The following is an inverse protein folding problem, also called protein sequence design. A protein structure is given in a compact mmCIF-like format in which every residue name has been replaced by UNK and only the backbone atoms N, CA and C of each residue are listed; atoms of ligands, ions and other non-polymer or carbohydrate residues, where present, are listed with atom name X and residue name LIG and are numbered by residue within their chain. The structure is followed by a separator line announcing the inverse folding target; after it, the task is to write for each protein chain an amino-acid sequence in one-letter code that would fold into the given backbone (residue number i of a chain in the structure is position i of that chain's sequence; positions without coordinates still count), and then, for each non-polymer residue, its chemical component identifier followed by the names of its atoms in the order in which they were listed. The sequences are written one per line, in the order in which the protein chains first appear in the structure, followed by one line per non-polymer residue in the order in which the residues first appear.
data_IF_870616476811
#
_entry.id   IF_870616476811
#
_cell.length_a   1.000
_cell.length_b   1.000
_cell.length_c   1.000
_cell.angle_alpha   90.00
_cell.angle_beta   90.00
_cell.angle_gamma   90.00
#
_symmetry.space_group_name_H-M   'P 1'
#
loop_
_entity.id
_entity.type
_entity.pdbx_description
1 polymer ?
#
# COMPACT_ATOMS: atom_id res chain seq x y z
N UNK A 1 -18.75 -21.54 4.38
CA UNK A 1 -18.51 -20.31 5.44
C UNK A 1 -19.49 -19.44 4.43
N UNK A 2 -19.16 -18.53 3.51
CA UNK A 2 -19.11 -17.41 3.02
C UNK A 2 -21.23 -17.57 2.52
N UNK A 3 -20.81 -18.31 1.55
CA UNK A 3 -22.67 -19.27 0.77
C UNK A 3 -23.71 -19.51 2.62
N UNK A 4 -22.68 -20.14 2.89
CA UNK A 4 -23.17 -20.67 4.38
C UNK A 4 -24.05 -19.80 4.90
N UNK A 5 -23.89 -18.55 5.21
CA UNK A 5 -24.12 -17.06 5.97
C UNK A 5 -24.89 -16.07 4.82
N UNK A 6 -25.32 -16.89 4.13
CA UNK A 6 -26.00 -16.11 2.78
C UNK A 6 -25.45 -14.80 2.36
N UNK A 7 -24.13 -14.67 2.46
CA UNK A 7 -23.04 -14.00 2.14
C UNK A 7 -22.93 -14.25 0.47
N UNK A 8 -23.34 -13.18 -0.77
CA UNK A 8 -22.78 -13.28 -1.88
C UNK A 8 -21.99 -12.26 -2.21
N UNK A 9 -20.65 -13.19 -2.58
CA UNK A 9 -19.23 -12.72 -2.72
C UNK A 9 -18.71 -13.27 -4.03
N UNK A 10 -18.39 -11.77 -4.79
CA UNK A 10 -18.01 -12.44 -6.07
C UNK A 10 -16.53 -12.59 -6.03
N UNK A 11 -16.27 -13.75 -6.86
CA UNK A 11 -15.03 -14.90 -6.53
C UNK A 11 -13.81 -14.01 -6.46
N UNK A 12 -13.66 -12.91 -7.38
CA UNK A 12 -12.37 -11.64 -8.11
C UNK A 12 -12.09 -11.66 -6.30
N UNK A 13 -12.87 -11.48 -5.53
CA UNK A 13 -12.06 -10.98 -4.24
C UNK A 13 -11.63 -12.30 -3.91
N UNK A 14 -12.31 -13.32 -3.15
CA UNK A 14 -11.39 -14.79 -3.05
C UNK A 14 -10.58 -15.02 -3.62
N UNK A 15 -10.35 -15.02 -4.94
CA UNK A 15 -8.89 -14.79 -5.53
C UNK A 15 -8.17 -13.94 -5.32
N UNK A 16 -8.24 -12.76 -5.62
CA UNK A 16 -7.50 -11.79 -5.15
C UNK A 16 -6.69 -11.92 -3.57
N UNK A 17 -7.94 -12.34 -2.39
CA UNK A 17 -7.30 -12.82 -1.31
C UNK A 17 -6.19 -13.97 -1.40
N UNK A 18 -6.46 -15.14 -1.80
CA UNK A 18 -5.62 -16.14 -2.18
C UNK A 18 -4.26 -16.03 -2.87
N UNK A 19 -4.08 -14.97 -3.83
CA UNK A 19 -3.06 -14.57 -4.62
C UNK A 19 -1.83 -13.25 -3.63
N UNK A 20 -2.83 -12.80 -3.02
CA UNK A 20 -1.93 -12.40 -1.87
C UNK A 20 -1.27 -13.13 -1.03
N UNK A 21 -2.31 -14.07 -0.82
CA UNK A 21 -1.86 -15.05 0.26
C UNK A 21 -0.70 -16.02 0.20
N UNK A 22 -0.44 -16.00 -1.69
CA UNK A 22 0.40 -17.43 -2.23
C UNK A 22 1.76 -16.70 -2.89
N UNK A 23 1.54 -16.10 -3.02
CA UNK A 23 2.70 -15.11 -4.04
C UNK A 23 4.30 -15.32 -4.01
N UNK A 24 4.24 -15.80 -2.73
CA UNK A 24 5.59 -15.99 -2.21
C UNK A 24 6.23 -17.64 -2.32
N UNK A 25 5.10 -18.46 -2.68
CA UNK A 25 5.20 -20.20 -2.90
C UNK A 25 5.02 -20.49 -1.89
N UNK A 26 4.66 -19.65 -0.62
CA UNK A 26 4.09 -20.34 0.67
C UNK A 26 2.79 -19.45 0.87
N UNK A 27 2.16 -20.47 2.24
CA UNK A 27 0.85 -20.05 2.48
C UNK A 27 1.09 -18.70 3.35
N UNK A 28 0.98 -17.62 3.14
CA UNK A 28 0.88 -16.80 4.32
C UNK A 28 0.09 -15.81 5.04
N UNK A 29 -0.08 -15.82 6.15
CA UNK A 29 -1.06 -15.23 7.18
C UNK A 29 -1.42 -13.98 6.65
N UNK A 30 -3.05 -13.70 6.92
CA UNK A 30 -3.08 -11.80 6.94
C UNK A 30 -2.82 -11.22 8.07
N UNK A 31 -1.68 -10.36 8.41
CA UNK A 31 -1.47 -9.64 9.76
C UNK A 31 0.00 -9.58 10.18
N UNK A 32 0.44 -9.19 11.02
CA UNK A 32 1.82 -8.47 11.58
C UNK A 32 2.82 -9.53 11.25
N UNK A 33 2.70 -10.70 11.40
CA UNK A 33 3.51 -12.15 11.35
C UNK A 33 3.07 -12.70 9.74
N UNK A 34 2.98 -11.73 8.92
CA UNK A 34 2.81 -12.52 7.60
C UNK A 34 2.61 -11.14 6.82
N UNK A 35 1.91 -10.96 5.48
CA UNK A 35 1.84 -9.92 4.86
C UNK A 35 2.15 -8.52 5.23
N UNK A 36 1.09 -7.89 6.55
CA UNK A 36 1.07 -6.70 6.86
C UNK A 36 2.56 -6.51 7.35
N UNK A 37 3.25 -7.60 8.17
CA UNK A 37 4.51 -7.36 9.27
C UNK A 37 5.45 -6.84 7.94
N UNK A 38 5.65 -6.97 6.61
CA UNK A 38 6.26 -7.66 5.50
C UNK A 38 6.33 -6.41 4.61
N UNK A 39 5.58 -5.16 4.74
CA UNK A 39 4.99 -3.97 3.83
C UNK A 39 7.01 -3.46 3.88
N UNK A 40 7.26 -3.16 3.25
CA UNK A 40 8.48 -2.17 3.05
C UNK A 40 8.26 -0.96 3.44
N UNK A 41 7.43 -0.22 3.48
CA UNK A 41 7.32 0.93 4.05
C UNK A 41 7.30 1.02 5.78
N UNK A 42 7.93 2.00 5.99
CA UNK A 42 8.33 2.23 7.88
C UNK A 42 7.22 2.45 8.32
N UNK A 43 6.45 3.75 7.63
CA UNK A 43 5.48 4.33 8.29
C UNK A 43 3.91 3.23 8.26
N UNK A 44 4.13 2.47 7.10
CA UNK A 44 3.20 1.62 6.88
C UNK A 44 2.90 0.22 7.35
N UNK A 45 3.96 -0.01 8.04
CA UNK A 45 4.68 -0.72 9.09
C UNK A 45 3.91 -0.62 10.56
N UNK A 46 4.39 0.74 10.81
CA UNK A 46 3.98 1.50 12.22
C UNK A 46 2.48 1.91 12.19
N UNK A 47 1.98 1.89 11.26
CA UNK A 47 0.30 2.03 11.08
C UNK A 47 -0.61 1.19 11.59
N UNK A 48 0.23 -0.10 11.64
CA UNK A 48 -0.63 -1.38 11.95
C UNK A 48 -0.11 -2.15 13.08
N UNK A 49 -0.18 -1.77 13.95
CA UNK A 49 0.40 -2.18 15.20
C UNK A 49 1.76 -2.31 15.82
N UNK A 50 1.97 -2.44 17.06
CA UNK A 50 3.01 -2.00 17.45
C UNK A 50 4.28 -0.72 16.92
N UNK A 51 3.59 0.22 16.79
CA UNK A 51 3.99 1.71 16.20
C UNK A 51 5.37 2.17 16.42
N UNK A 52 5.94 2.46 18.34
CA UNK A 52 7.43 2.69 18.38
C UNK A 52 8.26 1.44 18.24
N UNK A 53 7.51 0.40 18.46
CA UNK A 53 9.13 -0.99 18.27
C UNK A 53 9.66 -0.91 16.30
N UNK A 54 8.54 -0.23 16.09
CA UNK A 54 8.80 -0.32 13.82
C UNK A 54 9.95 0.77 14.02
N UNK A 55 9.50 2.07 14.46
CA UNK A 55 10.13 3.21 14.43
C UNK A 55 11.78 3.31 15.05
N UNK A 56 11.32 2.80 15.79
CA UNK A 56 12.89 2.38 16.82
C UNK A 56 13.54 1.87 16.24
N UNK A 57 13.29 0.43 15.63
CA UNK A 57 13.74 -0.34 14.55
C UNK A 57 14.56 0.10 13.22
N UNK A 58 13.46 0.61 12.80
CA UNK A 58 14.02 1.35 11.63
C UNK A 58 15.06 2.75 11.72
N UNK A 59 14.56 3.52 13.02
CA UNK A 59 15.79 4.36 13.16
C UNK A 59 17.20 3.64 13.37
N UNK A 60 17.53 2.33 14.40
CA UNK A 60 18.78 2.37 14.50
C UNK A 60 19.19 1.49 13.21
N UNK A 61 18.83 0.78 12.14
CA UNK A 61 18.88 0.33 11.04
C UNK A 61 19.19 1.79 10.06
N UNK A 62 18.75 2.81 10.27
CA UNK A 62 19.16 3.74 8.91
C UNK A 62 17.94 3.44 7.96
N UNK A 63 16.91 3.36 8.22
CA UNK A 63 15.56 2.50 7.07
C UNK A 63 15.45 3.92 6.17
N UNK A 64 15.06 3.71 4.95
CA UNK A 64 14.37 4.95 4.67
C UNK A 64 13.24 4.64 3.80
N UNK A 65 12.08 5.29 3.87
CA UNK A 65 10.21 5.04 3.24
C UNK A 65 10.66 5.53 2.09
N UNK A 66 10.46 4.71 1.37
CA UNK A 66 10.35 5.39 -0.40
C UNK A 66 8.88 6.48 -0.80
N UNK A 67 7.82 6.28 0.11
CA UNK A 67 7.03 6.81 0.06
C UNK A 67 5.98 6.33 -1.14
N UNK A 68 6.39 5.17 -1.57
CA UNK A 68 5.39 4.47 -2.87
C UNK A 68 3.80 4.27 -2.67
N UNK A 69 3.78 3.62 -1.67
CA UNK A 69 1.99 3.21 -1.00
C UNK A 69 1.04 4.05 -0.21
N UNK A 70 0.02 3.66 -0.04
CA UNK A 70 -1.00 4.57 -0.27
C UNK A 70 -0.98 5.17 1.62
N UNK A 71 -0.47 4.25 2.27
CA UNK A 71 -0.66 4.55 4.25
C UNK A 71 0.12 5.61 4.28
N UNK A 72 1.64 5.46 3.80
CA UNK A 72 3.16 6.56 3.81
C UNK A 72 2.44 7.46 3.04
N UNK A 73 1.57 7.89 1.68
CA UNK A 73 1.74 9.27 1.37
C UNK A 73 0.27 9.50 2.31
N UNK A 74 -1.01 9.09 2.86
CA UNK A 74 -1.80 9.53 3.53
C UNK A 74 -1.52 10.17 4.65
N UNK A 75 -0.06 9.94 5.41
CA UNK A 75 0.41 10.23 6.43
C UNK A 75 1.16 11.46 6.86
N UNK A 76 1.90 11.57 5.45
CA UNK A 76 2.83 12.36 4.97
C UNK A 76 1.56 14.15 4.66
N UNK A 77 0.80 13.63 3.86
CA UNK A 77 -0.26 14.47 3.27
C UNK A 77 -0.17 14.80 1.90
N UNK A 78 0.29 14.02 1.12
CA UNK A 78 1.15 14.46 0.03
C UNK A 78 0.15 13.56 -0.84
N UNK A 79 -0.22 13.57 -2.04
CA UNK A 79 -1.16 12.70 -3.18
C UNK A 79 -0.32 11.43 -3.48
N UNK A 80 -1.42 10.36 -3.10
CA UNK A 80 -1.07 8.93 -3.46
C UNK A 80 -0.57 8.27 -5.13
N UNK A 81 0.09 7.42 -5.19
CA UNK A 81 0.04 7.09 -6.61
C UNK A 81 -1.01 5.36 -6.82
N UNK A 82 -1.97 6.46 -6.25
CA UNK A 82 -3.98 5.53 -6.98
C UNK A 82 -4.48 6.40 -7.31
N UNK A 83 -5.43 5.69 -8.34
CA UNK A 83 -6.37 6.04 -9.28
C UNK A 83 -6.06 7.67 -9.55
N UNK A 84 -7.01 8.41 -9.32
CA UNK A 84 -6.58 9.67 -9.96
C UNK A 84 -5.20 10.63 -10.20
N UNK A 85 -4.39 9.81 -8.88
CA UNK A 85 -3.09 10.15 -8.47
C UNK A 85 -2.15 9.05 -9.66
N UNK A 86 -2.33 8.40 -10.11
CA UNK A 86 -1.96 7.48 -11.07
C UNK A 86 -1.30 7.93 -12.62
N UNK A 87 -1.91 9.37 -12.54
CA UNK A 87 -1.84 9.91 -13.67
C UNK A 87 -1.12 11.37 -13.24
N UNK A 88 -0.62 11.89 -13.93
CA UNK A 88 0.09 13.35 -13.81
C UNK A 88 -0.33 14.14 -15.32
N UNK A 89 -0.46 15.04 -15.10
CA UNK A 89 -1.25 16.05 -16.44
C UNK A 89 -0.49 17.44 -16.44
N UNK A 90 0.05 17.34 -17.81
CA UNK A 90 1.13 18.44 -18.41
C UNK A 90 0.15 18.91 -18.84
N UNK A 91 0.38 20.67 -18.77
CA UNK A 91 -0.35 21.51 -20.16
C UNK A 91 0.91 22.28 -20.68
N UNK A 92 1.12 22.24 -21.68
CA UNK A 92 2.11 22.50 -23.04
C UNK A 92 0.95 24.35 -23.15
N UNK A 93 1.93 25.37 -23.19
CA UNK A 93 1.77 26.75 -23.75
C UNK A 93 1.95 26.54 -25.15
N UNK A 94 0.97 26.80 -25.84
CA UNK A 94 1.40 27.48 -27.30
C UNK A 94 2.18 28.28 -27.56
N UNK A 95 3.36 28.58 -27.92
CA UNK A 95 3.96 29.57 -28.20
C UNK A 95 3.08 30.79 -28.85
N UNK A 96 2.88 31.93 -28.42
CA UNK A 96 2.43 33.05 -28.47
C UNK A 96 2.99 33.17 -29.91
N UNK A 97 2.79 33.14 -30.80
CA UNK A 97 3.22 33.87 -32.27
C UNK A 97 3.40 35.24 -32.01
N UNK A 98 4.56 35.83 -31.27
CA UNK A 98 4.68 37.26 -31.23
C UNK A 98 4.85 37.85 -33.05
N UNK A 99 4.01 38.54 -33.35
CA UNK A 99 3.44 39.62 -34.18
C UNK A 99 4.78 40.50 -34.27
#
# INVERSE_FOLDING_TARGET
VLTEQGLDVDIRHVMLVADIMTKTGEVQQIGRHGISGEKSSVLARAAFELTIQHLVDAAIKGETDPLKGVIENIIVGQSMPLGTGSVELFMTQRGRSDE
#
